data_IF_073059438918
#
_entry.id   IF_073059438918
#
_cell.length_a   1.000
_cell.length_b   1.000
_cell.length_c   1.000
_cell.angle_alpha   90.00
_cell.angle_beta   90.00
_cell.angle_gamma   90.00
#
_symmetry.space_group_name_H-M   'P 1'
#
loop_
_entity.id
_entity.type
_entity.pdbx_description
1 polymer ?
#
# COMPACT_ATOMS: atom_id res chain seq x y z
N UNK A 1 -27.18 -11.32 14.81
CA UNK A 1 -27.48 -9.45 14.87
C UNK A 1 -26.49 -8.67 14.43
N UNK A 2 -25.74 -7.62 13.39
CA UNK A 2 -24.94 -6.98 13.31
C UNK A 2 -24.91 -5.91 13.98
N UNK A 3 -24.34 -4.72 14.67
CA UNK A 3 -24.45 -4.17 16.15
C UNK A 3 -23.96 -3.25 15.13
N UNK A 4 -24.62 -1.76 14.87
CA UNK A 4 -23.63 -0.47 14.46
C UNK A 4 -23.06 -0.31 15.51
N UNK A 5 -22.12 0.25 15.33
CA UNK A 5 -21.11 0.97 16.67
C UNK A 5 -20.33 1.77 15.79
N UNK A 6 -19.34 2.94 16.87
CA UNK A 6 -18.54 3.60 16.63
C UNK A 6 -17.43 3.77 17.24
N UNK A 7 -16.06 4.19 17.03
CA UNK A 7 -15.50 4.34 17.41
C UNK A 7 -15.40 6.19 18.22
N UNK A 8 -14.85 5.98 19.47
CA UNK A 8 -14.38 7.46 20.04
C UNK A 8 -13.25 7.60 20.89
N UNK A 9 -11.90 7.91 20.66
CA UNK A 9 -10.72 8.44 20.86
C UNK A 9 -10.79 9.44 21.61
N UNK A 10 -10.29 8.99 22.64
CA UNK A 10 -9.69 9.89 23.66
C UNK A 10 -7.94 10.47 23.36
N UNK A 11 -8.12 11.87 23.28
CA UNK A 11 -6.37 12.15 22.99
C UNK A 11 -5.61 12.37 23.86
N UNK A 12 -5.91 12.75 25.33
CA UNK A 12 -5.27 12.95 26.61
C UNK A 12 -5.06 11.84 27.06
N UNK A 13 -5.51 11.03 27.09
CA UNK A 13 -5.22 9.20 27.53
C UNK A 13 -4.89 8.22 26.69
N UNK A 14 -5.12 8.76 25.43
CA UNK A 14 -5.09 7.54 24.18
C UNK A 14 -6.32 6.24 24.20
N UNK A 15 -7.16 6.55 25.35
CA UNK A 15 -8.02 5.63 24.99
C UNK A 15 -8.84 5.11 24.02
N UNK A 16 -9.31 4.03 23.26
CA UNK A 16 -10.38 3.75 22.54
C UNK A 16 -11.64 3.26 23.41
N UNK A 17 -12.62 3.90 22.67
CA UNK A 17 -14.22 3.42 23.71
C UNK A 17 -14.98 2.99 22.27
N UNK A 18 -15.65 1.87 22.28
CA UNK A 18 -17.29 2.15 21.61
C UNK A 18 -18.73 2.62 22.31
N UNK A 19 -19.08 3.46 21.21
CA UNK A 19 -20.25 4.27 21.42
C UNK A 19 -21.42 3.76 20.38
N UNK A 20 -22.68 3.83 20.37
CA UNK A 20 -23.63 3.34 19.80
C UNK A 20 -24.39 2.61 19.98
N UNK A 21 -24.04 1.67 20.94
CA UNK A 21 -24.27 0.33 21.50
C UNK A 21 -25.59 0.72 22.55
N UNK A 22 -26.89 -0.34 22.92
CA UNK A 22 -27.90 0.05 23.73
C UNK A 22 -27.16 -1.03 25.15
N UNK A 23 -26.24 -0.85 25.22
CA UNK A 23 -25.61 -1.22 26.70
C UNK A 23 -24.41 -1.11 26.69
N UNK A 24 -23.91 -1.02 27.85
CA UNK A 24 -22.41 -0.55 28.49
C UNK A 24 -21.37 -1.86 28.04
N UNK A 25 -20.19 -1.02 27.27
CA UNK A 25 -19.25 -2.27 26.80
C UNK A 25 -18.17 -1.69 27.43
N UNK A 26 -17.29 -2.94 27.13
CA UNK A 26 -16.19 -2.51 27.32
C UNK A 26 -14.79 -3.03 26.21
N UNK A 27 -14.33 -1.90 25.59
CA UNK A 27 -13.31 -2.59 24.67
C UNK A 27 -12.07 -2.50 25.26
N UNK A 28 -12.02 -4.41 24.55
CA UNK A 28 -10.14 -4.98 25.30
C UNK A 28 -9.57 -5.60 24.10
N UNK A 29 -8.59 -4.98 25.12
CA UNK A 29 -7.35 -5.97 23.39
C UNK A 29 -7.32 -7.19 23.56
N UNK A 30 -7.57 -7.87 22.39
CA UNK A 30 -7.03 -9.47 22.13
C UNK A 30 -5.12 -9.28 22.38
N UNK A 31 -5.14 -10.21 22.90
CA UNK A 31 -3.85 -10.37 23.29
C UNK A 31 -3.02 -10.79 21.61
N UNK A 32 -1.77 -10.39 20.80
CA UNK A 32 -1.45 -11.01 19.87
C UNK A 32 -1.10 -12.54 19.66
N UNK A 33 -1.40 -12.93 18.33
CA UNK A 33 -1.42 -14.57 18.09
C UNK A 33 -1.08 -14.55 16.55
N UNK A 34 -0.50 -15.44 16.51
CA UNK A 34 -0.07 -15.75 14.87
C UNK A 34 -1.11 -16.12 14.28
N UNK A 35 -2.14 -16.76 15.23
CA UNK A 35 -3.01 -16.81 13.80
C UNK A 35 -3.90 -15.18 13.51
N UNK A 36 -3.60 -14.00 13.96
CA UNK A 36 -4.34 -12.81 13.76
C UNK A 36 -3.13 -11.93 12.91
N UNK A 37 -2.39 -12.52 12.65
CA UNK A 37 -1.29 -11.78 11.98
C UNK A 37 -1.97 -11.46 10.44
N UNK A 38 -2.94 -12.44 10.06
CA UNK A 38 -3.10 -11.98 8.57
C UNK A 38 -3.89 -10.47 8.64
N UNK A 39 -5.14 -11.08 9.69
CA UNK A 39 -6.31 -9.81 9.38
C UNK A 39 -5.33 -8.45 9.75
N UNK A 40 -4.69 -8.45 10.71
CA UNK A 40 -3.77 -7.18 10.54
C UNK A 40 -2.95 -6.67 9.76
N UNK A 41 -2.66 -7.63 8.72
CA UNK A 41 -1.68 -7.53 7.81
C UNK A 41 -2.89 -7.22 6.56
N UNK A 42 -4.02 -7.60 6.44
CA UNK A 42 -4.73 -7.28 5.24
C UNK A 42 -5.62 -5.82 5.64
N UNK A 43 -5.92 -5.68 7.15
CA UNK A 43 -5.76 -4.18 7.48
C UNK A 43 -5.26 -3.13 7.08
N UNK A 44 -3.70 -3.38 7.07
CA UNK A 44 -2.82 -2.38 6.35
C UNK A 44 -2.50 -2.45 4.91
N UNK A 45 -2.68 -3.65 4.10
CA UNK A 45 -3.23 -3.77 2.75
C UNK A 45 -4.39 -2.55 2.48
N UNK A 46 -5.35 -2.71 3.03
CA UNK A 46 -6.71 -1.92 2.51
C UNK A 46 -6.43 -0.45 2.73
N UNK A 47 -5.53 -0.06 3.86
CA UNK A 47 -5.47 1.37 3.71
C UNK A 47 -3.69 1.66 2.56
N UNK A 48 -2.85 0.84 2.42
CA UNK A 48 -2.21 0.99 1.03
C UNK A 48 -3.14 1.14 -0.17
N UNK A 49 -4.29 0.43 -0.05
CA UNK A 49 -4.84 0.08 -1.96
C UNK A 49 -5.58 0.99 -1.55
N UNK A 50 -6.45 1.48 -0.90
CA UNK A 50 -7.34 2.88 -0.49
C UNK A 50 -6.32 4.41 -0.62
N UNK A 51 -5.41 4.59 -0.18
CA UNK A 51 -4.57 5.65 -0.40
C UNK A 51 -3.71 5.77 -1.57
N UNK A 52 -3.57 4.40 -2.56
CA UNK A 52 -3.23 4.40 -4.20
C UNK A 52 -4.43 4.60 -4.73
N UNK A 53 -5.17 4.45 -5.06
CA UNK A 53 -6.69 4.80 -5.88
C UNK A 53 -6.78 6.27 -5.35
N UNK A 54 -6.50 6.90 -4.02
CA UNK A 54 -6.56 7.82 -3.91
C UNK A 54 -5.41 8.84 -4.76
N UNK A 55 -4.42 8.79 -4.56
CA UNK A 55 -3.35 9.66 -5.22
C UNK A 55 -3.52 9.22 -6.66
N UNK A 56 -3.56 8.41 -7.08
CA UNK A 56 -4.20 7.94 -8.71
C UNK A 56 -5.16 9.03 -8.94
N UNK A 57 -6.07 8.83 -8.42
CA UNK A 57 -7.36 9.88 -8.57
C UNK A 57 -6.82 11.49 -8.60
N UNK A 58 -5.98 11.89 -7.74
CA UNK A 58 -5.08 13.09 -7.86
C UNK A 58 -4.38 12.95 -9.14
N UNK A 59 -3.44 12.07 -9.82
CA UNK A 59 -2.42 12.10 -10.59
C UNK A 59 -3.22 12.31 -11.90
N UNK A 60 -4.50 11.51 -11.98
CA UNK A 60 -5.34 11.61 -13.24
C UNK A 60 -6.31 12.88 -13.40
N UNK A 61 -6.51 14.08 -12.21
CA UNK A 61 -7.53 14.88 -12.48
C UNK A 61 -6.26 16.27 -12.55
N UNK A 62 -4.56 16.44 -12.17
CA UNK A 62 -3.94 17.34 -12.32
C UNK A 62 -3.18 17.50 -13.75
N UNK A 63 -2.94 18.67 -13.88
CA UNK A 63 -2.08 18.85 -15.42
C UNK A 63 -0.58 18.89 -14.73
N UNK A 64 -0.37 19.18 -13.64
CA UNK A 64 1.06 19.77 -13.19
C UNK A 64 1.40 18.34 -13.27
N UNK A 65 2.51 18.27 -14.26
CA UNK A 65 3.61 17.01 -14.49
C UNK A 65 3.92 16.42 -13.22
N UNK A 66 4.09 17.41 -11.95
CA UNK A 66 5.84 16.70 -11.43
C UNK A 66 4.78 16.65 -10.10
N UNK A 67 3.11 17.05 -9.81
CA UNK A 67 2.18 16.29 -9.17
C UNK A 67 1.52 15.11 -9.32
N UNK A 68 1.58 15.09 -10.78
CA UNK A 68 0.88 13.86 -11.16
C UNK A 68 1.94 12.74 -10.90
N UNK A 69 3.69 12.62 -11.72
CA UNK A 69 4.71 12.00 -11.20
C UNK A 69 4.49 11.72 -9.96
N UNK A 70 4.66 11.94 -8.97
CA UNK A 70 4.98 12.29 -7.82
C UNK A 70 3.91 11.38 -7.06
N UNK A 71 2.55 11.69 -7.33
CA UNK A 71 1.24 10.90 -7.36
C UNK A 71 1.34 9.49 -7.76
N UNK A 72 1.60 9.39 -8.86
CA UNK A 72 2.35 7.94 -9.31
C UNK A 72 2.80 6.97 -8.89
N UNK A 73 4.75 7.55 -9.10
CA UNK A 73 5.10 6.91 -7.90
C UNK A 73 5.43 6.33 -6.72
N UNK A 74 3.99 7.08 -6.08
CA UNK A 74 3.79 6.81 -4.56
C UNK A 74 2.26 6.03 -4.69
N UNK A 75 2.03 5.86 -5.51
CA UNK A 75 0.80 4.82 -5.70
C UNK A 75 1.27 3.48 -5.83
N UNK A 76 2.09 3.63 -6.86
CA UNK A 76 3.11 2.70 -7.59
C UNK A 76 4.16 1.42 -6.57
N UNK A 77 4.52 2.49 -5.50
CA UNK A 77 5.21 1.42 -4.67
C UNK A 77 4.08 1.10 -3.10
N UNK A 78 3.08 1.87 -3.20
CA UNK A 78 2.16 1.44 -2.14
C UNK A 78 1.19 0.23 -2.32
N UNK A 79 0.89 0.17 -4.00
CA UNK A 79 0.61 -1.31 -4.95
C UNK A 79 1.39 -2.40 -4.38
N UNK A 80 3.02 -1.96 -5.05
CA UNK A 80 3.71 -3.50 -5.51
C UNK A 80 4.10 -3.84 -3.82
N UNK A 81 3.77 -2.84 -2.98
CA UNK A 81 3.98 -3.34 -1.83
C UNK A 81 3.35 -4.28 -0.78
N UNK A 82 1.92 -4.35 -1.38
CA UNK A 82 0.70 -5.18 -0.95
C UNK A 82 1.12 -6.54 -1.31
N UNK A 83 2.06 -6.79 -2.13
CA UNK A 83 2.27 -8.02 -3.05
C UNK A 83 4.09 -8.70 -2.67
N UNK A 84 4.82 -8.14 -2.47
CA UNK A 84 6.35 -8.29 -2.40
C UNK A 84 6.35 -8.55 -0.55
N UNK A 85 7.20 -9.39 -0.24
CA UNK A 85 7.45 -9.88 1.20
C UNK A 85 9.07 -8.97 1.08
N UNK A 86 9.21 -7.83 2.30
CA UNK A 86 10.34 -7.38 2.92
C UNK A 86 11.17 -7.65 3.97
N UNK A 87 10.86 -8.76 4.48
CA UNK A 87 11.64 -9.97 4.62
C UNK A 87 11.12 -10.39 6.63
N UNK A 88 9.80 -9.28 6.99
CA UNK A 88 9.37 -9.87 8.39
C UNK A 88 7.94 -8.32 8.44
N UNK A 89 7.41 -9.07 9.36
CA UNK A 89 6.26 -8.66 9.82
C UNK A 89 4.25 -8.23 9.11
N UNK A 90 4.51 -8.30 7.86
CA UNK A 90 2.95 -8.80 7.20
C UNK A 90 3.13 -9.26 6.03
N UNK A 91 1.99 -10.34 5.85
CA UNK A 91 1.32 -11.01 5.49
C UNK A 91 1.05 -10.45 3.82
N UNK A 92 1.37 -11.27 2.64
CA UNK A 92 0.83 -10.39 1.34
C UNK A 92 0.25 -11.08 0.87
N UNK A 93 -0.20 -10.02 -0.40
CA UNK A 93 -1.33 -10.74 -1.09
C UNK A 93 -0.71 -11.81 -1.82
N UNK A 94 -1.37 -12.68 -2.61
CA UNK A 94 -0.98 -13.67 -3.67
C UNK A 94 -1.29 -13.41 -5.15
N UNK A 95 -0.34 -12.60 -6.15
CA UNK A 95 -1.38 -12.72 -7.28
C UNK A 95 -1.83 -13.53 -7.62
N UNK A 96 -1.84 -14.70 -7.95
CA UNK A 96 -2.41 -15.64 -8.69
C UNK A 96 -3.78 -15.64 -7.65
N UNK A 97 -3.92 -15.82 -6.92
CA UNK A 97 -5.21 -15.85 -6.07
C UNK A 97 -6.18 -14.49 -6.15
N UNK A 98 -5.24 -13.30 -6.28
CA UNK A 98 -5.87 -11.80 -6.25
C UNK A 98 -6.91 -11.78 -7.87
N UNK A 99 -5.84 -12.35 -8.70
CA UNK A 99 -6.48 -12.21 -10.16
C UNK A 99 -6.61 -13.59 -10.42
N UNK A 100 -7.08 -14.52 -10.16
CA UNK A 100 -7.47 -15.68 -10.89
C UNK A 100 -8.50 -15.52 -11.58
N UNK A 101 -9.59 -14.68 -11.46
CA UNK A 101 -11.05 -14.39 -12.54
C UNK A 101 -11.27 -13.56 -12.77
N UNK A 102 -9.70 -12.70 -12.88
CA UNK A 102 -9.99 -11.31 -13.62
C UNK A 102 -9.55 -11.46 -15.37
N UNK A 103 -10.55 -10.56 -15.98
CA UNK A 103 -10.20 -11.11 -17.47
C UNK A 103 -8.94 -10.22 -18.12
N UNK A 104 -8.48 -10.26 -19.29
CA UNK A 104 -7.49 -9.99 -19.61
C UNK A 104 -5.90 -10.46 -18.98
N UNK A 105 -5.32 -9.11 -19.13
CA UNK A 105 -3.72 -9.73 -18.62
C UNK A 105 -3.28 -9.35 -17.21
N UNK A 106 -4.06 -9.33 -16.20
CA UNK A 106 -3.53 -8.25 -14.86
C UNK A 106 -2.72 -8.62 -14.35
N UNK A 107 -2.02 -10.01 -14.31
CA UNK A 107 -0.21 -10.27 -13.86
C UNK A 107 0.42 -10.16 -14.82
N UNK A 108 0.39 -10.23 -15.97
CA UNK A 108 1.57 -8.99 -16.73
C UNK A 108 1.82 -7.56 -16.43
N UNK A 109 0.25 -7.01 -16.35
CA UNK A 109 0.22 -5.62 -16.01
C UNK A 109 1.32 -5.56 -15.01
N UNK A 110 0.59 -6.17 -13.93
CA UNK A 110 1.74 -6.17 -12.60
C UNK A 110 3.25 -6.44 -13.00
N UNK A 111 3.48 -7.25 -13.53
CA UNK A 111 4.99 -7.88 -13.73
C UNK A 111 5.63 -6.43 -14.36
N UNK A 112 4.56 -5.74 -15.54
CA UNK A 112 5.40 -4.39 -16.27
C UNK A 112 5.48 -3.63 -15.38
N UNK A 113 4.72 -2.86 -14.43
CA UNK A 113 4.33 -2.32 -13.29
C UNK A 113 5.68 -2.16 -12.48
N UNK A 114 6.00 -3.37 -11.72
CA UNK A 114 6.96 -3.40 -10.44
C UNK A 114 8.10 -3.87 -11.23
N UNK A 115 8.34 -3.72 -12.45
CA UNK A 115 9.53 -3.60 -13.36
C UNK A 115 10.05 -2.00 -13.13
N UNK A 116 8.90 -1.01 -13.61
CA UNK A 116 8.94 -0.11 -13.55
C UNK A 116 9.57 0.83 -12.07
N UNK A 117 8.71 0.30 -11.04
CA UNK A 117 9.28 0.73 -9.85
C UNK A 117 10.52 0.20 -9.50
N UNK A 118 10.86 -0.80 -9.85
CA UNK A 118 12.19 -1.57 -9.51
C UNK A 118 13.47 -1.52 -10.51
N UNK A 119 13.13 -0.63 -11.12
CA UNK A 119 14.26 -0.29 -12.67
C UNK A 119 14.50 0.88 -12.44
N UNK A 120 13.30 2.21 -11.80
CA UNK A 120 13.40 3.30 -12.70
C UNK A 120 13.26 4.54 -11.47
N UNK A 121 12.33 4.12 -10.18
CA UNK A 121 11.82 4.43 -9.11
C UNK A 121 12.74 4.01 -7.81
N UNK A 122 13.21 3.29 -7.37
CA UNK A 122 13.66 2.34 -6.01
C UNK A 122 15.28 2.50 -6.20
N UNK A 123 15.51 2.12 -7.46
CA UNK A 123 17.41 1.80 -7.85
C UNK A 123 17.77 2.60 -9.21
N UNK A 124 16.94 3.61 -9.71
CA UNK A 124 17.87 4.00 -10.63
C UNK A 124 18.53 3.59 -11.22
N UNK A 125 18.15 2.37 -11.54
CA UNK A 125 19.45 1.88 -12.35
C UNK A 125 19.43 1.62 -13.62
N UNK A 126 18.30 1.74 -14.52
CA UNK A 126 18.19 2.00 -15.87
C UNK A 126 18.27 3.39 -16.33
N UNK A 127 18.04 4.23 -15.24
CA UNK A 127 18.62 5.85 -15.77
C UNK A 127 19.93 6.10 -15.33
N UNK A 128 20.10 5.40 -14.43
CA UNK A 128 21.97 5.38 -14.81
C UNK A 128 22.79 4.34 -15.67
N UNK A 129 22.59 3.34 -15.99
CA UNK A 129 22.78 2.78 -17.53
C UNK A 129 22.87 3.37 -18.91
N UNK A 130 21.78 4.52 -19.04
CA UNK A 130 21.28 5.25 -20.41
C UNK A 130 21.85 6.71 -19.88
N UNK A 131 22.40 6.91 -18.48
CA UNK A 131 23.30 8.44 -18.61
C UNK A 131 24.56 8.14 -19.72
N UNK A 132 24.61 9.36 -20.00
CA UNK A 132 26.07 9.69 -20.94
C UNK A 132 26.97 10.93 -20.93
N UNK A 133 28.06 10.53 -21.35
CA UNK A 133 29.18 10.82 -21.17
C UNK A 133 29.82 11.91 -22.25
N UNK A 134 29.96 12.91 -23.14
CA UNK A 134 30.57 13.38 -23.99
C UNK A 134 31.76 14.35 -24.14
N UNK A 135 32.38 14.19 -24.67
CA UNK A 135 33.86 14.79 -25.40
C UNK A 135 32.97 15.87 -26.12
N UNK A 136 33.88 17.48 -25.87
CA UNK A 136 33.54 18.57 -26.97
C UNK A 136 34.63 18.51 -27.00
N UNK A 137 34.83 18.07 -28.87
CA UNK A 137 35.58 18.22 -29.85
C UNK A 137 35.59 19.68 -30.83
N UNK A 138 36.85 20.65 -30.68
CA UNK A 138 37.02 21.49 -31.63
C UNK A 138 37.79 21.16 -33.10
N UNK A 139 36.95 20.77 -34.12
CA UNK A 139 37.54 19.93 -35.20
C UNK A 139 38.93 21.13 -35.58
N UNK A 140 38.71 22.26 -36.25
CA UNK A 140 39.14 23.20 -36.12
C UNK A 140 40.97 23.31 -35.51
N UNK A 141 40.91 23.33 -34.10
CA UNK A 141 41.99 23.22 -33.45
C UNK A 141 42.36 21.69 -33.19
N UNK A 142 41.84 20.65 -33.35
CA UNK A 142 41.87 19.00 -33.52
C UNK A 142 42.09 19.17 -31.67
N UNK A 143 41.42 19.71 -30.95
CA UNK A 143 41.55 19.53 -29.54
C UNK A 143 40.34 19.20 -28.86
N UNK A 144 40.15 18.70 -27.63
CA UNK A 144 39.05 18.66 -26.96
C UNK A 144 39.17 20.26 -25.35
N UNK A 145 37.65 20.55 -25.86
CA UNK A 145 37.07 21.50 -25.55
C UNK A 145 36.41 21.88 -24.10
N UNK A 146 36.16 20.18 -23.83
CA UNK A 146 35.44 20.18 -22.92
C UNK A 146 34.11 19.24 -22.59
N UNK A 147 33.33 18.83 -21.76
CA UNK A 147 32.60 17.59 -21.47
C UNK A 147 31.34 17.78 -21.73
N UNK A 148 30.79 17.07 -22.21
CA UNK A 148 28.98 17.41 -22.16
C UNK A 148 28.38 16.18 -21.19
N UNK A 149 27.39 16.37 -20.75
CA UNK A 149 26.52 15.40 -20.28
C UNK A 149 25.39 15.83 -19.99
N UNK A 150 24.33 15.52 -21.03
CA UNK A 150 23.20 15.20 -20.94
C UNK A 150 22.00 15.02 -19.92
N UNK A 151 21.30 15.54 -19.40
CA UNK A 151 20.59 15.17 -18.54
C UNK A 151 19.32 14.22 -19.47
N UNK A 152 19.20 13.06 -18.56
CA UNK A 152 18.18 12.15 -19.26
C UNK A 152 17.16 11.52 -18.30
N UNK A 153 16.38 11.23 -17.93
CA UNK A 153 15.32 10.46 -17.43
C UNK A 153 14.54 9.90 -17.78
N UNK A 154 13.98 9.14 -17.85
CA UNK A 154 12.30 7.72 -18.85
C UNK A 154 10.93 8.93 -18.17
N UNK A 155 10.52 8.97 -18.99
CA UNK A 155 9.68 9.51 -19.22
C UNK A 155 8.19 8.64 -19.47
N UNK A 156 7.42 8.12 -19.00
CA UNK A 156 6.04 7.49 -18.65
C UNK A 156 5.04 7.91 -19.63
N UNK A 157 4.49 7.23 -20.11
CA UNK A 157 2.89 7.62 -21.04
C UNK A 157 1.68 7.45 -19.85
N UNK A 158 1.50 8.58 -18.89
CA UNK A 158 1.12 8.36 -17.37
C UNK A 158 -0.51 8.03 -17.11
N UNK A 159 -1.35 8.58 -18.92
CA UNK A 159 -2.83 8.45 -18.56
C UNK A 159 -3.29 6.79 -19.07
N UNK A 160 -3.06 6.38 -19.25
CA UNK A 160 -3.46 4.89 -19.47
C UNK A 160 -2.60 3.88 -18.63
N UNK A 161 -1.30 4.07 -18.34
CA UNK A 161 -1.06 2.86 -17.13
C UNK A 161 -1.24 3.91 -15.67
N UNK A 162 -1.37 4.85 -15.18
CA UNK A 162 -2.75 5.69 -14.10
C UNK A 162 -3.76 4.73 -14.50
N UNK A 163 -4.83 4.53 -15.29
CA UNK A 163 -6.11 3.67 -15.41
C UNK A 163 -5.64 2.10 -15.29
N UNK A 164 -4.52 1.74 -15.72
CA UNK A 164 -4.51 0.03 -15.71
C UNK A 164 -4.08 0.27 -13.87
N UNK A 165 -3.01 0.91 -13.47
CA UNK A 165 -2.69 0.84 -12.16
C UNK A 165 -4.25 0.79 -11.37
N UNK A 166 -4.42 1.94 -11.14
CA UNK A 166 -6.08 2.28 -10.79
C UNK A 166 -7.16 1.20 -10.93
N UNK A 167 -7.00 0.34 -12.13
CA UNK A 167 -7.81 -0.84 -12.10
C UNK A 167 -7.47 -2.38 -11.07
N UNK A 168 -6.45 -2.08 -11.41
CA UNK A 168 -5.50 -3.34 -10.46
C UNK A 168 -5.67 -2.80 -8.96
N UNK A 169 -5.31 -1.57 -8.58
CA UNK A 169 -5.96 -1.52 -6.85
C UNK A 169 -7.29 -1.59 -6.39
N UNK A 170 -8.30 -1.57 -7.48
CA UNK A 170 -9.77 -1.42 -7.15
C UNK A 170 -10.07 -2.91 -6.97
N UNK A 171 -9.64 -4.13 -8.00
CA UNK A 171 -9.51 -5.22 -7.90
C UNK A 171 -9.00 -5.92 -6.80
N UNK A 172 -7.42 -5.30 -5.95
CA UNK A 172 -6.64 -5.91 -5.19
C UNK A 172 -7.76 -5.39 -3.81
N UNK A 173 -8.16 -4.31 -3.90
CA UNK A 173 -9.07 -4.20 -2.61
C UNK A 173 -10.11 -4.84 -2.38
N UNK A 174 -11.16 -5.11 -3.39
CA UNK A 174 -12.25 -5.81 -3.38
C UNK A 174 -12.06 -7.10 -2.67
N UNK A 175 -11.01 -7.97 -3.46
CA UNK A 175 -10.36 -9.41 -2.85
C UNK A 175 -10.13 -9.22 -1.52
N UNK A 176 -8.85 -7.88 -1.11
CA UNK A 176 -8.60 -7.91 0.24
C UNK A 176 -9.65 -7.62 1.30
N UNK A 177 -10.77 -7.09 0.97
CA UNK A 177 -11.85 -7.45 1.97
C UNK A 177 -12.62 -8.55 2.15
N UNK A 178 -12.73 -9.09 0.82
CA UNK A 178 -13.27 -10.36 1.27
C UNK A 178 -12.07 -11.12 2.22
N UNK A 179 -10.90 -11.24 2.01
CA UNK A 179 -9.86 -11.76 2.86
C UNK A 179 -10.10 -11.19 4.68
N UNK A 180 -10.24 -9.77 4.36
CA UNK A 180 -10.90 -9.22 5.87
C UNK A 180 -12.14 -9.96 6.53
N UNK A 181 -13.25 -10.05 5.77
CA UNK A 181 -14.33 -10.78 6.34
C UNK A 181 -13.84 -12.03 6.78
N UNK A 182 -13.51 -12.78 5.98
CA UNK A 182 -12.98 -14.17 6.15
C UNK A 182 -12.32 -14.58 7.09
N UNK A 183 -10.97 -13.52 7.59
CA UNK A 183 -10.17 -13.59 8.68
C UNK A 183 -11.01 -13.43 10.50
N UNK A 184 -11.79 -11.81 9.89
CA UNK A 184 -12.77 -11.66 11.30
C UNK A 184 -13.42 -13.07 11.47
N UNK A 185 -14.03 -13.65 10.51
CA UNK A 185 -15.41 -14.80 11.14
C UNK A 185 -14.35 -15.91 11.83
N UNK A 186 -13.58 -16.68 10.94
CA UNK A 186 -12.58 -16.90 12.02
C UNK A 186 -11.70 -16.19 13.50
N UNK A 187 -11.40 -15.42 13.57
CA UNK A 187 -11.63 -14.99 14.57
C UNK A 187 -12.18 -14.44 15.40
N UNK A 188 -13.93 -13.89 15.52
CA UNK A 188 -14.56 -14.24 15.78
C UNK A 188 -15.08 -16.01 16.40
N UNK A 189 -15.17 -16.81 15.57
CA UNK A 189 -15.41 -18.05 15.70
C UNK A 189 -14.42 -18.63 17.12
N UNK A 190 -13.30 -18.20 16.75
CA UNK A 190 -11.71 -18.49 17.98
C UNK A 190 -12.32 -18.15 19.09
N UNK A 191 -12.49 -16.63 19.36
CA UNK A 191 -12.94 -15.81 20.69
C UNK A 191 -13.95 -16.65 21.08
N UNK A 192 -15.29 -16.37 20.51
CA UNK A 192 -16.64 -16.99 21.24
C UNK A 192 -16.30 -18.30 22.38
N UNK A 193 -15.15 -19.27 21.59
CA UNK A 193 -14.67 -20.25 22.76
C UNK A 193 -14.18 -20.08 23.80
N UNK A 194 -13.62 -18.62 23.95
CA UNK A 194 -12.87 -18.18 25.38
C UNK A 194 -14.28 -17.61 26.41
N UNK A 195 -13.92 -17.98 27.59
CA UNK A 195 -14.84 -17.92 28.93
C UNK A 195 -14.48 -15.74 29.23
N UNK A 196 -16.36 -15.56 29.46
CA UNK A 196 -15.08 -14.35 29.90
C UNK A 196 -15.22 -13.65 30.81
N UNK A 197 -14.94 -14.59 32.37
CA UNK A 197 -14.35 -14.23 33.04
C UNK A 197 -12.53 -13.74 32.93
N UNK A 198 -12.40 -14.64 31.95
CA UNK A 198 -10.88 -14.55 31.08
C UNK A 198 -10.83 -13.09 30.53
N UNK A 199 -11.48 -13.31 29.36
CA UNK A 199 -11.72 -12.00 28.41
C UNK A 199 -11.87 -10.53 29.25
N UNK A 200 -12.84 -10.59 30.51
CA UNK A 200 -12.96 -9.23 31.05
C UNK A 200 -11.97 -8.87 32.20
N UNK A 201 -10.67 -9.69 32.05
CA UNK A 201 -9.32 -9.45 32.51
C UNK A 201 -8.39 -8.40 31.59
N UNK A 202 -8.86 -8.78 30.19
CA UNK A 202 -7.76 -8.09 29.68
C UNK A 202 -7.61 -6.35 29.30
N UNK A 203 -6.70 -6.39 28.96
CA UNK A 203 -6.46 -4.57 29.17
C UNK A 203 -7.19 -3.83 28.29
N UNK A 204 -7.35 -2.97 28.95
CA UNK A 204 -8.63 -2.25 27.82
C UNK A 204 -8.09 -1.54 26.39
N UNK A 205 -8.53 -1.19 24.91
CA UNK A 205 -8.26 -1.07 23.98
C UNK A 205 -7.58 0.46 24.15
N UNK A 206 -6.16 0.78 23.90
CA UNK A 206 -5.50 1.79 23.88
C UNK A 206 -4.67 2.14 22.01
N UNK A 207 -4.45 3.11 21.92
CA UNK A 207 -3.06 3.46 21.58
C UNK A 207 -2.19 4.74 22.02
N UNK A 208 -0.92 3.90 21.77
CA UNK A 208 -0.12 4.78 22.08
C UNK A 208 0.18 6.37 21.51
N UNK A 209 0.17 7.40 21.99
CA UNK A 209 0.72 8.02 20.79
C UNK A 209 1.92 8.13 21.12
N UNK A 210 2.26 8.13 19.32
CA UNK A 210 4.02 8.52 19.99
C UNK A 210 4.13 10.14 20.55
N UNK A 211 5.02 9.78 21.51
CA UNK A 211 5.91 10.64 22.61
C UNK A 211 7.10 11.29 21.52
N UNK A 212 6.49 12.30 20.62
CA UNK A 212 7.27 13.66 19.91
C UNK A 212 8.37 14.11 20.66
#
# INVERSE_FOLDING_TARGET
>A
MRYRYQYNFDEETGKISITGLPFKTKFVEVPREKRFERLYSYGLIKIDLQNAIKYLGISLQTTDMAIKEGMFRIALVLYIKCFNNSGGGRSQLSLNKVYKDVSGEPIECYLKLKKIRDKYIAHDENDFLNAKLGMVLNENDKCIVGVAYPEMQAKFDYDETLRILQSLCKIALEKTEIYIDDEIHNVEQYLRQRNFEIVSKYQEMFVEADKD
#
